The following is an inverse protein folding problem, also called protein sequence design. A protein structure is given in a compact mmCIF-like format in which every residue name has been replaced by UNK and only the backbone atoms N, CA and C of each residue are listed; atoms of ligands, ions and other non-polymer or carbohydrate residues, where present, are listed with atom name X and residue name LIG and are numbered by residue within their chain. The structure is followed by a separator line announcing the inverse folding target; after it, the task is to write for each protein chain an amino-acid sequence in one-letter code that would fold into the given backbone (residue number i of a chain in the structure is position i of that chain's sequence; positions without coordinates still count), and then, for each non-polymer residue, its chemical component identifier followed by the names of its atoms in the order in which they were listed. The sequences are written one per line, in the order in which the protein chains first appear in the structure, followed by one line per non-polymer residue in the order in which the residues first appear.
data_IF_514094816003
#
_entry.id   IF_514094816003
#
_cell.length_a   1.000
_cell.length_b   1.000
_cell.length_c   1.000
_cell.angle_alpha   90.00
_cell.angle_beta   90.00
_cell.angle_gamma   90.00
#
_symmetry.space_group_name_H-M   'P 1'
#
loop_
_entity.id
_entity.type
_entity.pdbx_description
1 polymer ?
#
# COMPACT_ATOMS: atom_id res chain seq x y z
N UNK A 1 18.37 -6.13 -11.68
CA UNK A 1 17.03 -5.60 -10.66
C UNK A 1 16.62 -6.65 -9.88
N UNK A 2 16.45 -7.23 -9.18
CA UNK A 2 15.69 -8.48 -8.41
C UNK A 2 14.46 -8.35 -9.17
N UNK A 3 14.12 -10.09 -9.99
CA UNK A 3 13.06 -10.24 -10.19
C UNK A 3 11.86 -11.27 -9.66
N UNK A 4 11.03 -10.97 -8.73
CA UNK A 4 10.43 -12.07 -8.24
C UNK A 4 9.11 -12.96 -8.72
N UNK A 5 9.70 -13.12 -10.07
CA UNK A 5 8.95 -14.20 -10.54
C UNK A 5 10.05 -15.80 -10.74
N UNK A 6 11.52 -14.77 -10.64
CA UNK A 6 11.98 -16.08 -10.37
C UNK A 6 12.47 -16.37 -8.87
N UNK A 7 13.07 -15.23 -8.25
CA UNK A 7 13.37 -15.86 -6.66
C UNK A 7 12.26 -15.34 -6.07
N UNK A 8 11.39 -15.70 -6.45
CA UNK A 8 9.75 -15.30 -5.14
C UNK A 8 9.65 -13.55 -5.00
N UNK A 9 8.52 -13.31 -4.45
CA UNK A 9 8.00 -12.24 -3.85
C UNK A 9 8.42 -11.66 -2.71
N UNK A 10 9.00 -12.31 -1.56
CA UNK A 10 9.23 -12.40 -0.22
C UNK A 10 10.32 -11.11 -0.05
N UNK A 11 11.37 -11.07 -0.72
CA UNK A 11 12.13 -9.88 -0.63
C UNK A 11 11.56 -8.40 -1.10
N UNK A 12 10.68 -8.75 -2.00
CA UNK A 12 9.74 -7.74 -2.56
C UNK A 12 9.12 -6.81 -1.56
N UNK A 13 8.29 -7.97 -0.69
CA UNK A 13 7.43 -7.30 -0.10
C UNK A 13 8.63 -6.63 1.73
N UNK A 14 9.56 -7.17 1.82
CA UNK A 14 10.12 -6.65 2.69
C UNK A 14 11.11 -5.66 2.48
N UNK A 15 11.19 -5.23 1.08
CA UNK A 15 11.59 -4.33 0.87
C UNK A 15 10.70 -3.07 0.87
N UNK A 16 8.97 -2.95 0.57
CA UNK A 16 8.02 -2.23 1.24
C UNK A 16 7.86 -2.03 2.45
N UNK A 17 8.51 -2.88 3.48
CA UNK A 17 8.52 -2.51 4.64
C UNK A 17 9.68 -1.62 5.24
N UNK A 18 10.82 -2.01 4.60
CA UNK A 18 12.34 -1.04 4.30
C UNK A 18 11.95 0.40 4.02
N UNK A 19 11.46 0.52 2.85
CA UNK A 19 10.66 1.78 1.95
C UNK A 19 9.87 2.25 3.11
N UNK A 20 8.65 2.08 3.92
CA UNK A 20 8.64 2.48 4.75
C UNK A 20 9.25 3.16 5.94
N UNK A 21 9.72 2.11 6.30
CA UNK A 21 10.81 2.39 7.56
C UNK A 21 11.68 3.75 7.36
N UNK A 22 11.88 3.72 5.90
CA UNK A 22 12.56 5.04 5.47
C UNK A 22 12.04 6.10 5.72
N UNK A 23 10.70 6.15 4.67
CA UNK A 23 9.59 7.00 5.08
C UNK A 23 9.04 7.62 6.38
N UNK A 24 8.81 6.81 7.27
CA UNK A 24 9.03 7.31 8.77
C UNK A 24 10.29 7.80 9.53
N UNK A 25 11.54 7.20 9.16
CA UNK A 25 12.70 8.13 9.62
C UNK A 25 12.71 9.63 9.15
N UNK A 26 12.75 9.85 7.98
CA UNK A 26 12.21 11.04 6.87
C UNK A 26 10.98 11.93 7.50
N UNK A 27 10.19 11.31 8.58
CA UNK A 27 8.88 12.20 9.14
C UNK A 27 7.91 12.29 7.79
N UNK A 28 7.62 11.31 6.82
CA UNK A 28 7.02 11.63 6.01
C UNK A 28 5.84 10.90 6.87
N UNK A 29 5.80 10.11 7.32
CA UNK A 29 4.62 9.22 8.09
C UNK A 29 5.34 8.93 9.82
N UNK A 30 4.34 8.71 10.81
CA UNK A 30 4.22 8.07 12.02
C UNK A 30 4.33 7.20 12.27
N UNK A 31 3.93 6.28 11.56
CA UNK A 31 4.03 4.40 12.15
C UNK A 31 3.40 4.22 10.75
N UNK A 32 3.61 2.76 10.39
CA UNK A 32 3.22 1.67 9.23
C UNK A 32 3.56 0.26 9.49
N UNK A 33 2.52 -0.40 9.17
CA UNK A 33 2.23 -1.91 9.04
C UNK A 33 2.44 -2.33 7.36
N UNK A 34 2.62 -3.78 7.76
CA UNK A 34 2.70 -4.29 5.99
C UNK A 34 2.17 -5.76 6.66
N UNK A 35 1.07 -5.95 6.24
CA UNK A 35 0.96 -6.99 6.88
C UNK A 35 0.56 -8.14 5.38
N UNK A 36 0.98 -9.37 5.18
CA UNK A 36 1.16 -10.39 3.95
C UNK A 36 -0.36 -10.95 4.12
N UNK A 37 -0.58 -11.34 3.17
CA UNK A 37 -1.85 -12.33 3.31
C UNK A 37 -1.66 -13.72 3.67
N UNK A 38 -2.44 -14.87 3.55
CA UNK A 38 -2.04 -15.78 3.41
C UNK A 38 -1.30 -16.24 2.21
N UNK A 39 -0.56 -16.59 2.11
CA UNK A 39 0.15 -16.42 0.34
C UNK A 39 1.56 -17.75 0.81
N UNK A 40 1.74 -18.63 -0.19
CA UNK A 40 2.60 -20.09 -0.44
C UNK A 40 3.57 -19.73 -1.34
N UNK A 41 4.60 -19.84 -1.45
CA UNK A 41 5.60 -19.50 -2.70
C UNK A 41 5.53 -20.63 -3.92
N UNK A 42 4.97 -21.58 -3.26
CA UNK A 42 4.81 -23.02 -4.12
C UNK A 42 3.48 -22.53 -5.26
N UNK A 43 2.37 -21.35 -4.83
CA UNK A 43 1.96 -21.05 -5.62
C UNK A 43 1.95 -19.23 -6.29
N UNK A 44 3.23 -19.30 -6.23
CA UNK A 44 3.50 -17.83 -6.51
C UNK A 44 3.54 -17.95 -7.81
N UNK A 45 2.58 -17.60 -9.23
CA UNK A 45 2.32 -18.49 -10.64
C UNK A 45 0.97 -17.65 -11.18
N UNK A 46 1.66 -17.50 -12.58
CA UNK A 46 0.72 -16.39 -13.21
C UNK A 46 -0.75 -16.94 -13.20
N UNK A 47 -1.15 -17.83 -13.14
CA UNK A 47 -2.02 -18.23 -12.90
C UNK A 47 -3.44 -18.24 -11.37
N UNK A 48 -2.00 -17.94 -10.67
CA UNK A 48 -2.43 -18.01 -9.18
C UNK A 48 -3.78 -16.75 -8.84
N UNK A 49 -4.21 -16.66 -7.64
CA UNK A 49 -5.00 -15.94 -7.17
C UNK A 49 -3.81 -14.70 -7.06
N UNK A 50 -4.44 -13.51 -6.83
CA UNK A 50 -3.73 -12.40 -6.37
C UNK A 50 -3.16 -12.55 -5.03
N UNK A 51 -1.88 -12.30 -4.36
CA UNK A 51 -1.18 -11.96 -3.15
C UNK A 51 -1.74 -10.91 -3.00
N UNK A 52 -2.83 -10.99 -1.58
CA UNK A 52 -2.87 -9.04 -1.29
C UNK A 52 -1.59 -9.16 0.14
N UNK A 53 -1.68 -7.86 -0.05
CA UNK A 53 -0.56 -7.31 0.89
C UNK A 53 -1.85 -6.09 1.50
N UNK A 54 -1.74 -5.87 3.05
CA UNK A 54 -2.89 -4.86 3.71
C UNK A 54 -1.68 -3.83 3.69
N UNK A 55 -1.45 -2.67 3.64
CA UNK A 55 -0.19 -1.68 4.02
C UNK A 55 -1.25 -0.84 4.68
N UNK A 56 -0.95 -0.59 6.34
CA UNK A 56 -1.26 0.52 7.26
C UNK A 56 -0.82 1.43 7.72
N UNK A 57 -1.05 2.90 7.19
CA UNK A 57 0.02 4.12 7.07
C UNK A 57 -0.91 5.00 8.45
N UNK A 58 -0.04 5.35 9.41
CA UNK A 58 -0.39 6.32 10.77
C UNK A 58 0.16 7.92 10.65
N UNK A 59 -0.91 8.78 10.34
CA UNK A 59 -0.48 10.17 9.71
C UNK A 59 0.43 10.40 8.64
N UNK A 60 0.07 10.14 7.25
CA UNK A 60 0.92 10.75 6.31
C UNK A 60 0.69 11.77 6.17
N UNK A 61 1.98 12.66 5.76
CA UNK A 61 1.77 13.85 5.14
C UNK A 61 0.96 14.18 4.08
N UNK A 62 0.57 13.57 3.20
CA UNK A 62 -0.13 13.80 2.09
C UNK A 62 -2.06 13.98 2.51
N UNK A 63 -2.20 12.72 3.67
CA UNK A 63 -3.35 12.66 4.07
C UNK A 63 -4.80 13.89 3.69
N UNK A 64 -3.97 15.13 4.63
CA UNK A 64 -4.94 16.18 5.02
C UNK A 64 -5.05 17.06 3.19
N UNK A 65 -4.69 16.47 2.66
CA UNK A 65 -4.76 16.65 1.17
C UNK A 65 -5.11 15.86 0.36
N UNK A 66 -5.08 14.64 0.34
CA UNK A 66 -5.47 13.50 -0.14
C UNK A 66 -7.51 14.17 0.68
N UNK A 67 -7.40 14.36 1.21
CA UNK A 67 -9.06 14.69 2.03
C UNK A 67 -9.62 15.78 1.18
N UNK A 68 -8.83 16.63 1.05
CA UNK A 68 -9.39 17.78 1.09
C UNK A 68 -9.78 17.94 -0.80
N UNK A 69 -9.03 17.16 -1.45
CA UNK A 69 -9.34 17.14 -3.20
C UNK A 69 -10.05 16.02 -3.32
N UNK A 70 -9.81 14.65 -2.51
CA UNK A 70 -10.75 13.69 -2.93
C UNK A 70 -12.17 14.00 -2.31
N UNK A 71 -12.71 14.79 -1.83
CA UNK A 71 -13.54 15.58 -1.08
C UNK A 71 -14.59 16.40 -2.64
N UNK A 72 -13.82 16.46 -3.29
CA UNK A 72 -14.42 17.25 -4.75
C UNK A 72 -14.45 16.40 -5.68
N UNK A 73 -14.68 15.03 -5.24
CA UNK A 73 -14.80 14.11 -6.56
C UNK A 73 -13.95 14.04 -7.78
N UNK A 74 -13.05 14.77 -7.43
CA UNK A 74 -11.86 14.79 -8.54
C UNK A 74 -11.20 13.09 -8.18
N UNK A 75 -10.80 12.98 -9.19
CA UNK A 75 -10.20 11.34 -9.49
C UNK A 75 -8.83 11.45 -9.57
N UNK A 76 -8.30 12.32 -8.71
CA UNK A 76 -6.64 13.31 -8.48
C UNK A 76 -6.82 12.44 -6.50
N UNK A 77 -5.74 11.49 -6.87
CA UNK A 77 -5.48 11.60 -5.40
C UNK A 77 -3.38 11.69 -5.31
N UNK A 78 -3.56 12.79 -4.18
CA UNK A 78 -1.94 12.81 -4.12
C UNK A 78 -1.43 11.76 -3.49
N UNK A 79 -1.77 10.31 -3.20
CA UNK A 79 -1.28 9.63 -2.78
C UNK A 79 -0.14 9.28 -3.02
N UNK A 80 1.16 9.64 -2.90
CA UNK A 80 2.20 9.42 -3.23
C UNK A 80 2.75 7.70 -2.69
N UNK A 81 1.98 7.48 -1.37
CA UNK A 81 3.05 6.47 -0.68
C UNK A 81 2.95 5.06 -1.46
N UNK A 82 1.40 5.35 -2.32
CA UNK A 82 0.72 3.69 -2.71
C UNK A 82 1.40 3.67 -3.94
N UNK A 83 1.42 4.63 -4.37
CA UNK A 83 2.13 5.11 -5.85
C UNK A 83 3.48 4.49 -5.80
N UNK A 84 4.17 4.68 -5.04
CA UNK A 84 5.59 4.43 -4.89
C UNK A 84 5.84 3.07 -4.42
N UNK A 85 4.80 2.48 -3.69
CA UNK A 85 5.11 1.26 -3.18
C UNK A 85 4.90 0.45 -4.56
N UNK A 86 3.62 0.49 -5.70
CA UNK A 86 2.66 0.02 -6.33
C UNK A 86 4.34 -0.27 -7.65
N UNK A 87 4.53 1.53 -7.96
CA UNK A 87 6.02 1.19 -9.17
C UNK A 87 7.30 0.03 -8.70
N UNK A 88 7.98 0.35 -6.85
CA UNK A 88 8.45 -0.54 -6.86
C UNK A 88 8.21 -2.00 -6.95
N UNK A 89 6.92 -2.65 -6.28
CA UNK A 89 6.44 -3.97 -6.52
C UNK A 89 6.77 -4.58 -8.03
N UNK A 90 6.15 -3.16 -8.94
CA UNK A 90 6.10 -3.37 -10.66
C UNK A 90 7.75 -3.68 -11.29
N UNK A 91 8.32 -2.67 -10.29
CA UNK A 91 9.96 -2.78 -10.74
C UNK A 91 10.45 -4.36 -10.55
N UNK A 92 10.07 -4.97 -9.70
CA UNK A 92 10.71 -6.18 -9.27
C UNK A 92 9.80 -7.33 -10.05
N UNK A 93 9.27 -7.07 -10.94
CA UNK A 93 8.28 -7.95 -11.86
C UNK A 93 7.08 -8.22 -11.78
N UNK A 94 6.41 -7.77 -10.93
CA UNK A 94 5.02 -8.23 -10.70
C UNK A 94 3.66 -7.28 -11.18
N UNK A 95 2.88 -7.54 -11.22
CA UNK A 95 1.73 -6.56 -11.87
C UNK A 95 0.88 -6.51 -10.55
N UNK A 96 0.44 -5.37 -10.31
CA UNK A 96 -0.08 -4.49 -9.26
C UNK A 96 -1.75 -3.98 -9.27
N UNK A 97 -2.10 -3.97 -8.86
CA UNK A 97 -3.38 -3.59 -8.45
C UNK A 97 -3.99 -2.94 -6.96
N UNK A 98 -4.07 -1.67 -6.52
CA UNK A 98 -4.14 -0.98 -5.29
C UNK A 98 -5.56 -0.17 -5.36
N UNK A 99 -6.21 -0.22 -3.76
CA UNK A 99 -7.02 0.45 -3.41
C UNK A 99 -6.86 0.86 -2.03
N UNK A 100 -6.94 2.45 -1.58
CA UNK A 100 -6.95 2.84 -0.70
C UNK A 100 -7.82 3.45 0.24
N UNK A 101 -8.65 3.28 1.38
CA UNK A 101 -9.23 4.20 2.38
C UNK A 101 -8.81 4.88 3.41
N UNK A 102 -9.48 6.00 3.72
CA UNK A 102 -9.12 6.38 4.92
C UNK A 102 -9.75 6.57 6.26
N UNK A 103 -9.18 6.04 7.63
CA UNK A 103 -9.50 5.44 8.52
C UNK A 103 -9.57 6.50 9.97
N UNK A 104 -10.71 6.90 10.17
CA UNK A 104 -10.54 7.45 11.72
C UNK A 104 -10.58 6.38 12.78
N UNK A 105 -9.52 6.06 13.48
CA UNK A 105 -9.19 5.17 14.65
C UNK A 105 -10.32 5.44 15.78
N UNK A 106 -10.67 6.36 15.75
CA UNK A 106 -11.20 6.83 16.78
C UNK A 106 -12.89 6.53 16.12
N UNK A 107 -13.46 5.71 17.21
CA UNK A 107 -15.15 5.70 16.59
C UNK A 107 -16.02 7.09 17.38
N UNK A 108 -16.74 7.58 16.24
CA UNK A 108 -17.26 8.83 16.54
C UNK A 108 -18.56 8.41 16.18
N UNK A 109 -19.47 8.51 17.27
CA UNK A 109 -21.12 8.50 16.98
C UNK A 109 -21.93 9.75 15.72
N UNK A 110 -20.80 10.92 15.56
CA UNK A 110 -21.50 11.61 14.70
C UNK A 110 -20.31 11.55 13.60
N UNK A 111 -21.49 11.66 12.27
CA UNK A 111 -20.47 11.42 11.08
C UNK A 111 -19.41 12.52 10.81
N UNK A 112 -20.10 13.81 11.08
CA UNK A 112 -19.46 15.01 10.46
C UNK A 112 -18.57 15.55 11.56
N UNK A 113 -18.23 14.37 13.07
CA UNK A 113 -16.89 14.26 13.02
C UNK A 113 -16.00 13.92 13.06
N UNK A 114 -15.51 13.02 11.76
CA UNK A 114 -14.96 12.01 11.03
C UNK A 114 -13.73 12.79 10.74
N UNK A 115 -12.66 12.24 11.52
CA UNK A 115 -11.45 12.98 11.41
C UNK A 115 -10.37 11.72 10.99
N UNK A 116 -10.23 11.36 9.58
CA UNK A 116 -9.01 10.02 9.09
C UNK A 116 -7.74 10.99 9.44
N UNK A 117 -7.15 10.13 10.19
CA UNK A 117 -5.54 9.79 10.84
C UNK A 117 -5.00 8.99 10.13
N UNK A 118 -5.65 8.14 9.54
CA UNK A 118 -5.04 6.50 8.85
C UNK A 118 -5.60 6.27 7.53
N UNK A 119 -3.79 5.97 6.75
CA UNK A 119 -4.24 5.02 5.19
C UNK A 119 -4.45 3.91 5.12
N UNK A 120 -5.47 2.68 4.77
CA UNK A 120 -5.29 1.42 4.67
C UNK A 120 -5.62 1.36 2.92
N UNK A 121 -4.15 0.68 2.85
CA UNK A 121 -3.96 0.01 1.29
C UNK A 121 -3.95 -0.62 1.19
N UNK A 122 -4.80 -1.33 0.04
CA UNK A 122 -5.07 -3.15 -0.24
C UNK A 122 -3.91 -3.04 -1.45
N UNK A 123 -2.94 -3.85 -1.69
CA UNK A 123 -2.56 -3.86 -3.19
C UNK A 123 -1.93 -5.62 -3.16
N UNK A 124 -3.12 -5.52 -4.35
CA UNK A 124 -2.97 -6.83 -5.13
C UNK A 124 -2.04 -7.62 -5.86
N UNK A 125 -1.02 -8.10 -5.31
CA UNK A 125 -0.42 -8.31 -6.65
C UNK A 125 0.04 -9.83 -7.23
N UNK A 126 0.36 -10.22 -8.08
CA UNK A 126 0.55 -11.29 -9.33
C UNK A 126 1.88 -11.35 -10.28
N UNK A 127 2.61 -12.48 -10.13
CA UNK A 127 3.78 -12.56 -10.99
C UNK A 127 3.69 -11.79 -12.62
N UNK A 128 4.20 -11.08 -13.18
CA UNK A 128 4.02 -10.52 -14.37
C UNK A 128 4.12 -11.71 -15.61
N UNK A 129 3.24 -12.29 -16.61
CA UNK A 129 3.60 -13.26 -17.49
C UNK A 129 4.30 -12.86 -18.40
N UNK A 130 5.51 -13.62 -18.55
CA UNK A 130 6.32 -13.71 -19.54
C UNK A 130 6.28 -13.72 -20.96
#
# INVERSE_FOLDING_TARGET
FYNSVEEGPEKAFQGCSSLLALLKSTGFLEASNVEVGDFDVKYWKSDSPPTTLTVTIDKPVTLQANLQLGGEGTGFKPDVIENMLAVYLESCGMLVDWVSYFIDPTYRPNPDDYQPSQVLCQINVRPRPT
#
